data_IF_225144715701
#
_entry.id   IF_225144715701
#
_cell.length_a   1.000
_cell.length_b   1.000
_cell.length_c   1.000
_cell.angle_alpha   90.00
_cell.angle_beta   90.00
_cell.angle_gamma   90.00
#
_symmetry.space_group_name_H-M   'P 1'
#
loop_
_entity.id
_entity.type
_entity.pdbx_description
1 polymer ?
#
# COMPACT_ATOMS: atom_id res chain seq x y z
N UNK A 1 8.48 -0.41 -13.44
CA UNK A 1 7.27 -1.60 -13.34
C UNK A 1 6.37 -0.73 -13.93
N UNK A 2 5.46 -1.05 -14.54
CA UNK A 2 4.05 -0.85 -14.87
C UNK A 2 3.52 -0.84 -13.71
N UNK A 3 1.95 -0.13 -13.36
CA UNK A 3 1.11 0.02 -12.60
C UNK A 3 0.44 -1.13 -12.48
N UNK A 4 0.35 -2.08 -13.36
CA UNK A 4 -0.27 -3.77 -13.09
C UNK A 4 0.77 -4.22 -12.17
N UNK A 5 1.77 -4.48 -12.72
CA UNK A 5 2.83 -4.97 -11.73
C UNK A 5 3.02 -4.21 -10.54
N UNK A 6 3.28 -3.55 -9.93
CA UNK A 6 2.83 -2.30 -8.33
C UNK A 6 1.55 -3.20 -7.66
N UNK A 7 0.53 -3.26 -8.95
CA UNK A 7 -1.03 -3.39 -7.94
C UNK A 7 -0.74 -4.99 -7.77
N UNK A 8 -0.24 -5.67 -8.29
CA UNK A 8 -0.16 -7.20 -8.26
C UNK A 8 0.67 -7.23 -7.02
N UNK A 9 1.92 -6.83 -6.99
CA UNK A 9 2.50 -7.07 -5.17
C UNK A 9 1.77 -6.60 -4.52
N UNK A 10 1.09 -4.94 -4.82
CA UNK A 10 0.06 -4.34 -3.15
C UNK A 10 -0.94 -5.78 -3.03
N UNK A 11 -1.35 -6.05 -3.79
CA UNK A 11 -2.21 -7.10 -3.48
C UNK A 11 -1.80 -8.30 -2.54
N UNK A 12 -0.42 -8.77 -3.31
CA UNK A 12 0.16 -10.14 -2.31
C UNK A 12 0.85 -9.49 -1.27
N UNK A 13 1.24 -8.23 -0.31
CA UNK A 13 1.26 -7.41 0.93
C UNK A 13 0.10 -7.23 1.32
N UNK A 14 -1.13 -6.86 0.79
CA UNK A 14 -2.39 -7.14 1.52
C UNK A 14 -2.68 -8.15 1.84
N UNK A 15 -2.99 -8.81 1.39
CA UNK A 15 -2.89 -10.50 1.48
C UNK A 15 -2.33 -11.25 2.86
N UNK A 16 -1.21 -10.92 3.01
CA UNK A 16 -0.18 -11.23 3.75
C UNK A 16 -0.51 -10.59 5.56
N UNK A 17 -0.44 -9.16 5.32
CA UNK A 17 -0.60 -8.29 6.16
C UNK A 17 -2.17 -8.66 6.76
N UNK A 18 -2.81 -8.81 6.26
CA UNK A 18 -4.66 -9.36 6.62
C UNK A 18 -4.87 -10.26 7.09
N UNK A 19 -3.77 -11.32 6.36
CA UNK A 19 -4.19 -12.74 6.81
C UNK A 19 -5.32 -13.08 5.52
N UNK A 20 -5.60 -12.74 4.52
CA UNK A 20 -6.99 -12.95 3.75
C UNK A 20 -6.12 -13.30 2.15
N UNK A 21 -5.69 -14.51 2.01
CA UNK A 21 -5.32 -14.95 0.47
C UNK A 21 -6.46 -14.41 -1.16
N UNK A 22 -8.13 -13.86 -0.11
CA UNK A 22 -9.23 -13.40 -1.10
C UNK A 22 -9.17 -11.87 -1.37
N UNK A 23 -8.75 -11.17 -0.47
CA UNK A 23 -8.42 -9.76 -0.28
C UNK A 23 -8.24 -9.19 -1.33
N UNK A 24 -9.02 -8.46 -2.54
CA UNK A 24 -8.93 -7.45 -2.81
C UNK A 24 -8.86 -6.44 -3.05
N UNK A 25 -8.15 -6.10 -3.54
CA UNK A 25 -7.85 -4.34 -3.39
C UNK A 25 -7.70 -3.77 -5.01
N UNK A 26 -8.17 -2.54 -4.59
CA UNK A 26 -8.47 -1.63 -6.31
C UNK A 26 -7.72 -0.38 -5.65
N UNK A 27 -7.36 0.43 -6.99
CA UNK A 27 -6.55 2.16 -6.72
C UNK A 27 -7.55 2.73 -6.01
N UNK A 28 -8.84 2.72 -6.15
CA UNK A 28 -9.96 3.63 -5.44
C UNK A 28 -10.45 2.97 -3.88
N UNK A 29 -9.69 1.96 -3.34
CA UNK A 29 -9.81 1.97 -2.16
C UNK A 29 -9.18 2.78 -1.33
N UNK A 30 -9.56 3.36 -0.44
CA UNK A 30 -9.47 4.31 0.49
C UNK A 30 -8.87 3.27 1.87
N UNK A 31 -7.67 3.47 2.59
CA UNK A 31 -7.23 2.75 3.63
C UNK A 31 -8.04 3.02 4.45
N UNK A 32 -8.21 4.48 5.05
CA UNK A 32 -9.08 4.65 6.25
C UNK A 32 -10.55 3.39 6.34
N UNK A 33 -10.68 3.31 5.01
CA UNK A 33 -12.40 2.59 5.06
C UNK A 33 -11.81 1.03 5.04
N UNK A 34 -10.91 0.67 5.34
CA UNK A 34 -10.90 -1.26 5.52
C UNK A 34 -10.85 -0.75 7.33
N UNK A 35 -11.91 -1.57 7.71
CA UNK A 35 -12.32 -1.44 9.03
C UNK A 35 -11.34 -2.15 10.56
N UNK A 36 -10.12 -2.86 9.80
CA UNK A 36 -9.36 -3.52 10.19
C UNK A 36 -8.01 -2.93 10.62
N UNK A 37 -7.94 -1.43 9.48
CA UNK A 37 -6.40 -1.00 9.41
C UNK A 37 -6.04 -0.11 11.18
N UNK A 38 -5.79 -0.68 12.37
CA UNK A 38 -5.57 0.38 13.57
C UNK A 38 -4.42 0.95 12.78
N UNK A 39 -4.12 2.20 13.82
CA UNK A 39 -2.87 2.71 12.91
C UNK A 39 -1.82 2.23 12.98
N UNK A 40 -1.43 1.16 14.13
CA UNK A 40 -0.13 0.29 13.78
C UNK A 40 -0.34 -0.79 13.05
N UNK A 41 -1.18 -1.12 12.15
CA UNK A 41 -1.33 -2.16 10.70
C UNK A 41 -0.89 -1.13 9.02
N UNK A 42 -1.59 0.45 9.61
CA UNK A 42 -1.21 1.17 8.68
C UNK A 42 0.67 1.23 8.59
N UNK A 43 1.19 1.35 9.81
CA UNK A 43 2.51 1.39 9.57
C UNK A 43 3.39 0.55 9.56
N UNK A 44 2.79 -0.55 9.76
CA UNK A 44 3.54 -1.87 9.04
C UNK A 44 3.21 -2.19 8.13
N UNK A 45 1.96 -1.93 7.58
CA UNK A 45 2.06 -1.92 5.53
C UNK A 45 2.96 -1.16 4.91
N UNK A 46 2.62 0.85 5.99
CA UNK A 46 3.58 1.00 4.96
C UNK A 46 5.15 0.75 4.91
N UNK A 47 5.46 0.10 6.14
CA UNK A 47 7.20 -0.57 6.13
C UNK A 47 7.19 -1.31 5.25
N UNK A 48 6.21 -2.30 5.04
CA UNK A 48 6.99 -3.70 4.45
C UNK A 48 6.64 -3.24 2.67
N UNK A 49 5.46 -2.33 2.63
CA UNK A 49 5.87 -1.89 0.82
C UNK A 49 6.96 -1.45 1.13
N UNK A 50 7.49 0.06 1.74
CA UNK A 50 9.00 0.33 1.31
C UNK A 50 9.97 -0.33 1.63
N UNK A 51 9.96 -1.48 2.84
CA UNK A 51 10.91 -2.63 2.31
C UNK A 51 10.93 -3.16 0.73
N UNK A 52 9.58 -4.06 0.34
CA UNK A 52 9.67 -4.54 -0.95
C UNK A 52 10.12 -3.97 -2.49
N UNK A 53 9.57 -2.33 -2.37
CA UNK A 53 9.75 -1.61 -3.34
C UNK A 53 10.99 -0.85 -3.00
N UNK A 54 12.20 -1.34 -2.09
CA UNK A 54 13.44 -0.34 -1.51
C UNK A 54 13.00 0.87 -1.71
N UNK A 55 11.41 1.42 -1.40
CA UNK A 55 11.77 3.34 -1.18
C UNK A 55 11.65 3.13 0.48
N UNK A 56 11.74 4.31 0.59
CA UNK A 56 11.43 4.89 1.64
C UNK A 56 10.18 6.37 1.67
N UNK A 57 9.65 6.05 2.07
CA UNK A 57 8.30 7.25 2.63
C UNK A 57 8.75 8.30 3.72
N UNK A 58 8.28 9.29 3.19
CA UNK A 58 8.66 10.52 4.16
C UNK A 58 7.20 10.81 4.82
N UNK A 59 7.31 11.23 5.96
CA UNK A 59 6.04 11.62 6.56
C UNK A 59 5.05 12.57 6.10
N UNK A 60 5.87 13.44 5.57
CA UNK A 60 4.93 14.45 4.34
C UNK A 60 4.28 13.45 3.68
N UNK A 61 5.17 12.63 2.89
CA UNK A 61 4.14 11.29 1.71
C UNK A 61 3.37 10.67 2.70
N UNK A 62 3.41 10.06 3.58
CA UNK A 62 2.64 9.03 4.55
C UNK A 62 1.42 9.77 4.74
N UNK A 63 1.32 11.14 5.19
CA UNK A 63 -0.18 12.16 5.59
C UNK A 63 -0.59 12.43 4.18
N UNK A 64 0.03 12.05 3.13
CA UNK A 64 -0.69 12.54 1.77
C UNK A 64 -1.48 10.98 1.06
N UNK A 65 -0.93 9.88 1.82
CA UNK A 65 -1.54 8.79 1.25
C UNK A 65 -3.01 8.59 1.45
N UNK A 66 -3.85 8.42 1.01
CA UNK A 66 -5.50 7.95 1.13
C UNK A 66 -6.15 7.26 0.27
N UNK A 67 -5.63 6.54 -0.32
CA UNK A 67 -5.79 5.72 -1.50
C UNK A 67 -4.68 4.69 -1.81
N UNK A 68 -5.34 3.50 -2.10
CA UNK A 68 -4.11 2.28 -2.50
C UNK A 68 -3.46 3.01 -4.22
N UNK A 69 -4.43 3.50 -4.64
CA UNK A 69 -3.71 4.44 -5.85
C UNK A 69 -2.73 5.56 -5.64
N UNK A 70 -2.63 6.02 -3.92
CA UNK A 70 -1.78 6.84 -3.86
C UNK A 70 -0.72 6.09 -3.76
N UNK A 71 -0.29 5.35 -3.21
CA UNK A 71 1.04 4.63 -3.17
C UNK A 71 1.02 3.96 -4.71
N UNK A 72 0.42 3.45 -4.95
CA UNK A 72 0.80 3.05 -7.00
C UNK A 72 2.11 4.16 -7.02
N UNK A 73 1.11 5.13 -7.28
CA UNK A 73 1.34 6.75 -8.08
C UNK A 73 3.11 6.87 -7.52
N UNK A 74 3.05 6.75 -6.10
CA UNK A 74 4.52 7.22 -5.32
C UNK A 74 5.37 6.13 -5.55
N UNK A 75 5.25 4.68 -5.86
CA UNK A 75 5.83 4.36 -6.46
C UNK A 75 6.48 3.98 -7.81
N UNK A 76 5.61 4.65 -8.65
CA UNK A 76 5.87 4.89 -9.95
C UNK A 76 6.30 6.10 -10.23
N UNK A 77 6.49 6.90 -9.11
CA UNK A 77 7.22 8.61 -9.15
C UNK A 77 8.76 8.04 -9.00
N UNK A 78 9.24 6.92 -8.16
CA UNK A 78 10.28 6.96 -7.70
C UNK A 78 11.43 5.63 -8.26
N UNK A 79 10.79 5.11 -9.54
CA UNK A 79 11.33 4.02 -10.45
C UNK A 79 11.37 4.52 -11.88
#
# INVERSE_FOLDING_TARGET
MTRDEIMKELIEIFQDEFDDESLKIDEEMILDDLEDFSSLSMVNLMSTIAAEFSINFSMGELRKIQSVGDIVELILGRK
#
